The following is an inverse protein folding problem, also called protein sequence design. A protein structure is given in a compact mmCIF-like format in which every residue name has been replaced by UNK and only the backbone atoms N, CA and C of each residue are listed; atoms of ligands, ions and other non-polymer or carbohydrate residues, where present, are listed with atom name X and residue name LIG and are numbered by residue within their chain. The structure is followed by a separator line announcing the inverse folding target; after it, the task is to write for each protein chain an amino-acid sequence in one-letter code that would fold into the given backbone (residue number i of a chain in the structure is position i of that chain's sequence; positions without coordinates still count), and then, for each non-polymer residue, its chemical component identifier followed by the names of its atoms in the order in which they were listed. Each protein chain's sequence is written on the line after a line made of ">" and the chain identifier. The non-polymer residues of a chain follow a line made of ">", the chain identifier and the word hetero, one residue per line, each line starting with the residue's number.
data_IF_734486888848
#
_entry.id   IF_734486888848
#
_cell.length_a   1.000
_cell.length_b   1.000
_cell.length_c   1.000
_cell.angle_alpha   90.00
_cell.angle_beta   90.00
_cell.angle_gamma   90.00
#
_symmetry.space_group_name_H-M   'P 1'
#
loop_
_entity.id
_entity.type
_entity.pdbx_description
1 polymer ?
#
# COMPACT_ATOMS: atom_id res chain seq x y z
N UNK A 1 -2.13 7.60 12.03
CA UNK A 1 -1.25 8.50 10.85
C UNK A 1 -2.17 9.55 11.64
N UNK A 2 -1.50 10.66 12.46
CA UNK A 2 -1.98 11.91 13.19
C UNK A 2 -1.30 12.68 12.08
N UNK A 3 -2.72 13.40 11.23
CA UNK A 3 -2.04 14.57 10.04
C UNK A 3 -2.52 15.95 10.91
N UNK A 4 -1.64 16.72 10.42
CA UNK A 4 -1.92 18.19 10.33
C UNK A 4 -3.30 18.90 10.50
N UNK A 5 -3.39 19.59 11.26
CA UNK A 5 -4.83 20.08 11.13
C UNK A 5 -4.74 21.45 11.13
N UNK A 6 -5.85 22.19 10.46
CA UNK A 6 -5.82 23.28 9.52
C UNK A 6 -6.26 23.49 7.97
N UNK A 7 -6.02 24.44 7.13
CA UNK A 7 -5.98 24.27 5.57
C UNK A 7 -4.86 24.32 5.38
N UNK A 8 -4.54 23.19 4.32
CA UNK A 8 -3.98 22.90 3.61
C UNK A 8 -3.07 23.87 2.75
N UNK A 9 -1.58 24.30 3.29
CA UNK A 9 -0.79 25.22 2.12
C UNK A 9 -0.91 24.69 0.73
N UNK A 10 -0.92 23.74 0.30
CA UNK A 10 -1.16 23.58 -1.06
C UNK A 10 -1.41 22.26 -1.52
N UNK A 11 -1.51 21.76 -2.43
CA UNK A 11 -1.26 20.33 -3.04
C UNK A 11 -0.19 20.45 -4.19
N UNK A 12 0.53 18.69 -3.66
CA UNK A 12 1.77 18.89 -4.70
C UNK A 12 1.53 18.21 -6.11
N UNK A 13 2.40 18.11 -6.87
CA UNK A 13 2.13 17.71 -8.47
C UNK A 13 1.59 16.37 -8.40
N UNK A 14 1.11 15.39 -7.44
CA UNK A 14 0.84 14.32 -7.09
C UNK A 14 -0.60 14.25 -6.68
N UNK A 15 -1.14 15.19 -6.23
CA UNK A 15 -2.59 15.89 -5.37
C UNK A 15 -2.61 15.70 -4.40
N UNK A 16 -1.43 15.62 -3.75
CA UNK A 16 -1.27 14.95 -2.35
C UNK A 16 -1.64 16.82 -1.19
N UNK A 17 -2.30 16.74 -0.14
CA UNK A 17 -1.96 18.31 0.81
C UNK A 17 -0.69 18.17 1.13
N UNK A 18 -0.57 19.41 1.27
CA UNK A 18 1.15 20.04 1.62
C UNK A 18 0.51 20.81 3.04
N UNK A 19 1.35 20.64 3.60
CA UNK A 19 1.36 21.17 4.87
C UNK A 19 2.58 22.47 5.38
N UNK A 20 2.16 23.48 6.27
CA UNK A 20 3.27 24.11 6.64
C UNK A 20 3.87 23.70 7.99
N UNK A 21 5.48 23.91 7.80
CA UNK A 21 6.25 23.56 8.87
C UNK A 21 5.73 23.58 10.45
N UNK A 22 4.95 24.07 10.74
CA UNK A 22 4.11 24.98 11.70
C UNK A 22 2.87 23.66 12.25
N UNK A 23 2.29 23.46 11.02
CA UNK A 23 1.34 22.17 11.29
C UNK A 23 1.71 20.61 11.40
N UNK A 24 2.70 20.46 10.50
CA UNK A 24 3.88 19.27 10.59
C UNK A 24 4.00 19.22 11.91
N UNK A 25 4.66 20.42 12.64
CA UNK A 25 5.05 20.44 14.02
C UNK A 25 4.05 20.18 15.23
N UNK A 26 2.93 20.98 15.29
CA UNK A 26 1.74 20.71 15.77
C UNK A 26 1.50 19.19 15.99
N UNK A 27 1.39 18.33 14.60
CA UNK A 27 0.95 17.06 14.26
C UNK A 27 1.95 16.09 14.90
N UNK A 28 3.00 16.64 14.88
CA UNK A 28 4.52 15.61 15.71
C UNK A 28 3.90 15.88 17.40
N UNK A 29 3.52 17.21 17.65
CA UNK A 29 3.22 17.28 19.43
C UNK A 29 2.21 16.32 19.38
N UNK A 30 1.22 16.18 18.53
CA UNK A 30 0.19 15.84 19.04
C UNK A 30 0.11 14.27 18.80
N UNK A 31 1.38 13.57 17.96
CA UNK A 31 1.37 12.05 17.93
C UNK A 31 2.35 12.04 19.12
N UNK A 32 3.08 12.88 19.71
CA UNK A 32 4.27 12.42 20.73
C UNK A 32 3.07 12.70 22.16
N UNK A 33 2.40 13.04 22.13
CA UNK A 33 1.52 13.03 23.60
C UNK A 33 0.61 11.77 23.57
N UNK A 34 0.18 11.20 22.66
CA UNK A 34 -0.74 10.14 22.05
C UNK A 34 0.15 8.89 22.45
N UNK A 35 1.65 8.91 21.96
CA UNK A 35 2.94 7.68 22.08
C UNK A 35 3.02 8.05 23.24
N UNK A 36 3.47 8.76 23.70
CA UNK A 36 3.08 9.12 25.65
C UNK A 36 2.30 8.41 26.69
N UNK A 37 1.07 9.07 26.00
CA UNK A 37 -0.08 8.14 27.14
C UNK A 37 -0.25 6.36 26.90
N UNK A 38 0.05 6.38 25.33
CA UNK A 38 -0.31 4.88 24.94
C UNK A 38 1.17 4.08 25.33
N UNK A 39 2.43 4.38 25.80
CA UNK A 39 3.29 4.00 26.40
C UNK A 39 2.79 3.89 27.99
N UNK A 40 2.27 5.00 28.79
CA UNK A 40 2.10 4.87 30.11
C UNK A 40 1.07 3.93 30.47
N UNK A 41 0.05 3.42 29.35
CA UNK A 41 -0.96 2.76 29.63
C UNK A 41 -0.38 1.12 29.23
N UNK A 42 -0.87 0.31 28.32
CA UNK A 42 -0.69 -1.00 28.42
C UNK A 42 0.47 -1.52 27.73
N UNK A 43 0.03 -0.64 26.61
CA UNK A 43 1.72 -0.38 25.58
C UNK A 43 1.36 -1.73 24.60
N UNK A 44 0.31 -2.64 24.44
CA UNK A 44 0.26 -3.72 23.52
C UNK A 44 -0.96 -3.55 22.25
N UNK A 45 -0.43 -4.11 21.37
CA UNK A 45 -1.11 -4.07 20.18
C UNK A 45 -2.27 -3.90 19.73
N UNK A 46 -3.33 -4.69 21.18
CA UNK A 46 -4.55 -4.47 21.20
C UNK A 46 -4.73 -3.38 22.14
N UNK A 47 -4.13 -2.10 22.72
CA UNK A 47 -4.53 -1.14 22.88
C UNK A 47 -4.04 -0.20 22.00
N UNK A 48 -3.21 -0.56 21.01
CA UNK A 48 -3.01 0.41 20.34
C UNK A 48 -3.46 0.27 19.14
N UNK A 49 -4.59 -0.75 18.89
CA UNK A 49 -6.05 -0.38 17.89
C UNK A 49 -6.81 0.28 18.34
N UNK A 50 -6.77 0.38 20.00
CA UNK A 50 -7.94 1.13 20.34
C UNK A 50 -7.18 3.06 20.23
N UNK A 51 -5.94 2.98 20.40
CA UNK A 51 -5.63 4.51 19.81
C UNK A 51 -5.73 4.67 18.34
N UNK A 52 -5.58 3.75 17.42
CA UNK A 52 -5.93 4.47 16.09
C UNK A 52 -7.44 4.39 15.79
N UNK A 53 -8.26 3.60 16.39
CA UNK A 53 -9.76 3.92 16.06
C UNK A 53 -9.75 5.23 16.42
N UNK A 54 -9.02 5.59 17.98
CA UNK A 54 -9.62 6.77 18.26
C UNK A 54 -9.23 8.45 17.82
N UNK A 55 -8.07 8.00 16.79
CA UNK A 55 -6.81 9.26 16.79
C UNK A 55 -6.79 8.98 15.46
N UNK A 56 -7.01 8.11 14.62
CA UNK A 56 -6.07 8.35 13.15
C UNK A 56 -6.90 8.85 12.43
N UNK A 57 -6.16 9.50 11.63
CA UNK A 57 -6.79 9.94 10.11
C UNK A 57 -6.51 8.74 8.59
N UNK A 58 -5.93 8.03 9.12
CA UNK A 58 -5.35 6.99 7.78
C UNK A 58 -6.46 6.23 7.88
N UNK A 59 -7.62 6.62 6.79
CA UNK A 59 -8.84 5.74 6.82
C UNK A 59 -8.68 4.12 5.90
N UNK A 60 -7.34 4.21 5.11
CA UNK A 60 -7.17 3.14 4.58
C UNK A 60 -6.91 1.27 5.49
N UNK A 61 -6.40 1.69 6.77
CA UNK A 61 -6.04 0.85 8.28
C UNK A 61 -6.67 1.02 9.27
N UNK A 62 -7.71 2.15 9.43
CA UNK A 62 -7.85 2.55 11.11
C UNK A 62 -9.25 1.32 11.26
N UNK A 63 -9.98 0.57 10.37
CA UNK A 63 -10.93 -0.08 10.69
C UNK A 63 -10.47 -2.13 10.88
N UNK A 64 -8.77 -1.77 10.97
CA UNK A 64 -8.57 -2.91 11.20
C UNK A 64 -7.32 -3.18 12.23
N UNK A 65 -7.54 -1.62 13.16
CA UNK A 65 -6.55 -1.38 14.08
C UNK A 65 -5.34 -0.71 13.82
N UNK A 66 -5.21 -0.33 12.21
CA UNK A 66 -4.03 0.84 11.80
C UNK A 66 -3.24 -1.02 11.06
N UNK A 67 -3.42 -2.05 11.45
CA UNK A 67 -2.60 -3.35 10.66
C UNK A 67 -2.38 -2.83 9.00
N UNK A 68 -1.38 -2.79 8.45
CA UNK A 68 -0.83 -3.06 7.52
C UNK A 68 -0.70 -4.69 7.15
N UNK A 69 -0.86 -5.70 6.37
CA UNK A 69 -0.40 -7.03 5.82
C UNK A 69 -0.04 -6.82 4.56
N UNK A 70 1.18 -7.40 4.15
CA UNK A 70 1.84 -8.11 2.59
C UNK A 70 2.66 -6.42 2.43
N UNK A 71 3.44 -5.70 3.67
CA UNK A 71 4.05 -4.68 3.22
C UNK A 71 5.01 -5.06 2.35
N UNK A 72 5.32 -4.29 1.01
CA UNK A 72 6.83 -4.86 0.31
C UNK A 72 7.77 -3.56 0.50
N UNK A 73 9.58 -3.70 0.27
CA UNK A 73 9.91 -2.66 0.29
C UNK A 73 9.65 -1.55 -1.08
N UNK A 74 9.64 -0.24 -1.15
CA UNK A 74 9.27 0.68 -1.52
C UNK A 74 7.76 1.36 -1.98
N UNK A 75 6.89 0.74 -1.38
CA UNK A 75 5.41 0.82 -1.61
C UNK A 75 4.86 1.86 -0.70
N UNK A 76 5.40 2.65 0.04
CA UNK A 76 5.54 3.64 1.06
C UNK A 76 6.43 4.87 0.75
N UNK A 77 6.24 5.54 1.27
CA UNK A 77 7.39 7.04 1.40
C UNK A 77 8.27 6.18 2.29
N UNK A 78 9.42 6.92 2.11
CA UNK A 78 10.91 6.62 2.32
C UNK A 78 10.71 6.52 3.81
N UNK A 79 10.67 7.43 4.58
CA UNK A 79 10.31 7.46 5.63
C UNK A 79 9.56 6.18 6.95
N UNK A 80 8.26 5.87 6.32
CA UNK A 80 7.97 4.74 6.49
C UNK A 80 8.63 3.40 6.12
N UNK A 81 8.84 3.12 5.04
CA UNK A 81 9.66 2.14 4.44
C UNK A 81 10.95 1.43 5.13
N UNK A 82 11.48 2.72 5.72
CA UNK A 82 13.22 2.45 6.59
C UNK A 82 12.59 2.51 7.69
N UNK A 83 11.57 2.91 8.66
CA UNK A 83 11.16 2.48 9.76
C UNK A 83 11.09 1.04 9.45
N UNK A 84 9.81 0.74 8.58
CA UNK A 84 9.30 -0.69 8.77
C UNK A 84 10.38 -2.03 8.41
N UNK A 85 11.44 -1.62 7.49
CA UNK A 85 12.14 -2.58 7.05
C UNK A 85 13.69 -2.68 7.65
N UNK A 86 13.98 -2.12 8.72
CA UNK A 86 15.36 -2.24 9.49
C UNK A 86 15.48 -3.11 10.29
N UNK A 87 16.60 -3.54 9.51
CA UNK A 87 17.27 -4.76 10.04
C UNK A 87 17.15 -5.55 11.83
N UNK A 88 17.15 -4.32 12.38
CA UNK A 88 16.85 -4.29 13.45
C UNK A 88 15.95 -4.81 14.61
N UNK A 89 14.85 -4.34 13.39
CA UNK A 89 13.08 -4.71 13.97
C UNK A 89 12.72 -6.01 14.69
N UNK A 90 11.83 -5.99 15.42
CA UNK A 90 11.78 -7.05 16.49
C UNK A 90 10.55 -6.47 16.66
N UNK A 91 9.24 -8.07 17.11
CA UNK A 91 8.27 -7.99 17.43
C UNK A 91 7.97 -6.88 18.97
N UNK A 92 6.83 -6.10 18.74
CA UNK A 92 6.54 -4.54 19.90
C UNK A 92 7.45 -3.66 19.23
N UNK A 93 8.37 -3.39 18.37
CA UNK A 93 8.92 -1.96 18.52
C UNK A 93 8.35 -0.92 17.87
N UNK A 94 8.17 0.05 18.78
CA UNK A 94 7.27 1.14 18.27
C UNK A 94 7.84 2.43 18.40
N UNK A 95 7.27 3.49 17.75
CA UNK A 95 8.33 4.69 17.37
C UNK A 95 7.41 5.65 16.77
N UNK A 96 8.12 6.88 16.33
CA UNK A 96 7.35 8.11 15.47
C UNK A 96 8.21 8.06 14.01
N UNK A 97 7.18 8.45 13.29
CA UNK A 97 7.84 8.42 11.55
C UNK A 97 7.27 9.65 11.15
N UNK A 98 7.69 10.54 11.32
CA UNK A 98 8.28 12.18 10.31
C UNK A 98 7.57 11.79 8.59
N UNK A 99 5.98 12.16 8.43
CA UNK A 99 5.76 12.68 6.69
C UNK A 99 5.74 13.62 6.25
N UNK A 100 5.30 14.07 4.95
CA UNK A 100 4.81 15.11 4.57
C UNK A 100 3.24 15.00 5.01
N UNK A 101 2.51 13.73 5.07
CA UNK A 101 1.68 14.09 5.50
C UNK A 101 0.92 14.33 6.67
N UNK A 102 1.94 14.18 7.97
CA UNK A 102 2.10 14.14 9.17
C UNK A 102 3.27 13.13 9.75
N UNK A 103 2.68 12.75 11.38
CA UNK A 103 3.18 12.28 11.79
C UNK A 103 2.08 10.34 12.43
N UNK A 104 3.28 9.64 12.26
CA UNK A 104 3.04 8.24 12.04
C UNK A 104 3.39 7.82 13.59
N UNK A 105 2.53 7.16 14.30
CA UNK A 105 3.20 6.39 15.17
C UNK A 105 2.77 4.82 15.05
N UNK A 106 4.28 4.16 15.15
CA UNK A 106 4.49 3.05 14.48
C UNK A 106 4.09 1.86 15.61
N UNK A 107 3.57 0.43 15.18
CA UNK A 107 4.23 -0.78 16.16
C UNK A 107 4.07 -1.42 15.29
N UNK A 108 5.53 -2.49 15.64
CA UNK A 108 6.23 -3.24 14.92
C UNK A 108 5.15 -4.98 15.18
N UNK A 109 4.59 -5.29 14.52
CA UNK A 109 3.63 -6.69 14.78
C UNK A 109 4.59 -7.91 14.37
N UNK A 110 5.50 -8.51 13.22
CA UNK A 110 6.27 -8.93 12.57
C UNK A 110 7.10 -9.12 11.29
N UNK A 111 8.21 -9.28 11.38
CA UNK A 111 8.22 -9.78 9.59
C UNK A 111 7.95 -11.36 9.25
N UNK A 112 7.71 -11.30 7.89
CA UNK A 112 7.95 -12.24 7.25
C UNK A 112 9.04 -13.04 7.35
N UNK A 113 8.61 -14.38 7.71
CA UNK A 113 9.82 -15.30 7.74
C UNK A 113 10.15 -15.62 6.67
N UNK A 114 9.71 -15.36 5.56
CA UNK A 114 10.66 -15.46 4.14
C UNK A 114 10.81 -13.98 3.99
N UNK A 115 11.92 -13.54 3.78
CA UNK A 115 12.36 -12.13 3.18
C UNK A 115 12.07 -12.04 2.05
N UNK A 116 12.09 -10.79 1.10
CA UNK A 116 11.10 -9.87 0.37
C UNK A 116 11.95 -10.32 -0.56
N UNK A 117 13.07 -10.57 -1.03
CA UNK A 117 14.07 -11.59 -2.07
C UNK A 117 13.73 -13.00 -2.29
N UNK A 118 13.59 -13.39 -1.09
CA UNK A 118 13.65 -15.15 -1.79
C UNK A 118 11.97 -15.36 -2.54
N UNK A 119 10.89 -14.51 -1.55
CA UNK A 119 9.68 -14.15 -2.39
C UNK A 119 9.38 -13.74 -3.78
N UNK A 120 10.46 -12.64 -4.10
CA UNK A 120 10.45 -12.43 -5.52
C UNK A 120 11.16 -13.44 -6.37
N UNK A 121 12.24 -14.20 -6.06
CA UNK A 121 13.11 -14.96 -6.77
C UNK A 121 12.01 -16.32 -7.01
N UNK A 122 11.21 -16.27 -6.11
CA UNK A 122 10.39 -17.72 -5.81
C UNK A 122 9.44 -16.90 -7.50
N UNK A 123 8.20 -16.31 -7.15
CA UNK A 123 7.46 -15.47 -8.17
C UNK A 123 8.22 -15.71 -9.29
N UNK A 124 9.78 -14.54 -9.74
CA UNK A 124 10.05 -14.56 -11.16
C UNK A 124 10.37 -16.13 -11.74
N UNK A 125 10.82 -17.25 -10.84
CA UNK A 125 11.29 -18.84 -11.22
C UNK A 125 9.58 -18.77 -11.30
N UNK A 126 8.46 -19.13 -10.35
CA UNK A 126 7.48 -19.62 -11.21
C UNK A 126 6.49 -18.50 -12.27
N UNK A 127 6.70 -17.26 -12.68
CA UNK A 127 6.66 -16.90 -13.62
C UNK A 127 7.24 -17.47 -15.46
N UNK A 128 8.92 -17.48 -15.15
CA UNK A 128 9.46 -18.70 -16.09
C UNK A 128 8.90 -19.82 -16.17
N UNK A 129 8.66 -20.78 -15.03
CA UNK A 129 8.00 -22.20 -15.23
C UNK A 129 6.80 -22.11 -16.56
N UNK A 130 5.80 -21.13 -15.77
CA UNK A 130 4.59 -20.68 -16.25
C UNK A 130 4.68 -20.83 -17.72
N UNK A 131 5.48 -19.90 -18.37
CA UNK A 131 5.87 -19.31 -19.65
C UNK A 131 6.11 -20.69 -20.38
N UNK A 132 7.15 -21.18 -19.84
CA UNK A 132 7.96 -22.26 -20.65
C UNK A 132 6.76 -23.38 -20.83
N UNK A 133 6.26 -23.95 -19.52
CA UNK A 133 4.54 -24.49 -19.47
C UNK A 133 4.05 -24.12 -20.82
N UNK A 134 3.69 -22.69 -21.03
CA UNK A 134 2.50 -22.92 -22.11
C UNK A 134 3.23 -22.69 -23.31
N UNK A 135 4.62 -22.54 -23.57
CA UNK A 135 5.70 -22.70 -24.56
C UNK A 135 5.14 -23.63 -25.01
N UNK A 136 6.05 -24.87 -24.56
CA UNK A 136 5.98 -26.19 -24.85
C UNK A 136 4.89 -27.01 -24.55
N UNK A 137 3.23 -26.63 -24.30
CA UNK A 137 1.84 -26.98 -24.49
C UNK A 137 1.51 -26.64 -25.87
N UNK A 138 2.06 -25.23 -26.42
CA UNK A 138 2.11 -24.87 -27.52
C UNK A 138 2.51 -25.26 -28.87
N UNK A 139 3.84 -25.71 -28.80
CA UNK A 139 4.57 -26.66 -29.13
C UNK A 139 3.84 -27.98 -29.51
N UNK A 140 3.76 -28.70 -28.24
CA UNK A 140 2.88 -29.99 -28.22
C UNK A 140 1.71 -30.18 -29.23
N UNK A 141 1.10 -29.07 -29.36
CA UNK A 141 -0.04 -28.92 -29.20
C UNK A 141 -0.11 -27.61 -30.68
N UNK A 142 0.49 -28.13 -32.06
CA UNK A 142 -0.08 -26.74 -32.66
C UNK A 142 -1.00 -26.37 -33.37
N UNK A 143 -1.40 -24.93 -32.78
CA UNK A 143 -2.87 -24.70 -33.22
C UNK A 143 -2.34 -23.76 -34.78
N UNK A 144 -3.36 -24.63 -35.73
CA UNK A 144 -3.53 -23.25 -36.55
C UNK A 144 -5.26 -22.83 -36.47
N UNK A 145 -4.93 -21.10 -36.23
CA UNK A 145 -6.41 -20.25 -36.69
C UNK A 145 -6.01 -20.23 -37.95
N UNK A 146 -6.80 -20.41 -38.31
CA UNK A 146 -8.09 -20.13 -39.29
C UNK A 146 -8.73 -18.91 -39.20
N UNK A 147 -7.91 -17.73 -39.83
CA UNK A 147 -8.53 -16.67 -40.07
C UNK A 147 -9.62 -16.49 -40.97
N UNK A 148 -9.68 -17.09 -41.46
CA UNK A 148 -10.78 -17.41 -42.92
C UNK A 148 -12.03 -17.45 -42.78
N UNK A 149 -11.86 -18.40 -41.03
CA UNK A 149 -13.48 -18.73 -40.47
C UNK A 149 -14.13 -18.04 -39.59
N UNK A 150 -13.38 -16.57 -39.63
CA UNK A 150 -13.43 -15.41 -38.94
C UNK A 150 -14.72 -14.57 -39.77
N UNK A 151 -16.08 -14.94 -40.16
CA UNK A 151 -16.76 -14.08 -40.61
C UNK A 151 -17.22 -12.79 -40.02
N UNK A 152 -16.61 -11.78 -40.24
CA UNK A 152 -17.43 -10.57 -39.61
C UNK A 152 -18.47 -10.08 -40.51
N UNK A 153 -19.76 -10.43 -40.03
CA UNK A 153 -20.62 -10.12 -41.12
C UNK A 153 -21.16 -8.42 -40.37
N UNK A 154 -21.11 -7.53 -41.65
CA UNK A 154 -21.32 -6.48 -41.88
C UNK A 154 -22.99 -6.16 -41.58
N UNK A 155 -23.28 -5.67 -40.93
CA UNK A 155 -24.89 -5.09 -41.07
C UNK A 155 -24.97 -3.97 -41.58
N UNK A 156 -26.16 -4.10 -42.51
CA UNK A 156 -26.35 -3.29 -43.64
C UNK A 156 -27.55 -2.38 -42.66
N UNK A 157 -27.46 -1.15 -42.38
CA UNK A 157 -28.16 -0.37 -41.99
C UNK A 157 -28.48 0.33 -43.30
N UNK A 158 -30.37 -0.41 -43.50
CA UNK A 158 -31.18 0.15 -44.02
C UNK A 158 -31.51 1.97 -43.83
N UNK A 159 -31.02 2.92 -44.44
CA UNK A 159 -31.74 4.04 -43.94
C UNK A 159 -32.89 4.09 -45.36
N UNK A 160 -33.97 3.95 -45.35
CA UNK A 160 -35.24 4.75 -45.94
C UNK A 160 -35.19 6.14 -45.84
N UNK A 161 -35.20 7.06 -46.91
CA UNK A 161 -35.83 8.28 -46.79
C UNK A 161 -36.21 8.37 -48.11
N UNK A 162 -37.44 8.45 -47.79
CA UNK A 162 -38.72 8.87 -49.06
C UNK A 162 -38.40 10.46 -49.62
N UNK A 163 -38.32 10.13 -50.85
CA UNK A 163 -39.21 11.33 -51.46
C UNK A 163 -40.03 10.86 -52.72
#
# INVERSE_FOLDING_TARGET
>A
MIQPEGEKAGTDDNGNAVYSEEQLAAAKEKAQALYDQWLAGEATEASFAGLVEDNSADTGSVSNGGLYEGVAPNQMVTEFNDWCFDPTRKAGDTGLVETQFGCHIMYFVSASEKTYWYTSAESQMMQERSTQLLQTSLENHPYEVDYDAIVLGKVQTSTTNSQ
#
